data_IF_613009311042
#
_entry.id   IF_613009311042
#
_cell.length_a   1.000
_cell.length_b   1.000
_cell.length_c   1.000
_cell.angle_alpha   90.00
_cell.angle_beta   90.00
_cell.angle_gamma   90.00
#
_symmetry.space_group_name_H-M   'P 1'
#
loop_
_entity.id
_entity.type
_entity.pdbx_description
1 polymer ?
#
# COMPACT_ATOMS: atom_id res chain seq x y z
N UNK A 1 4.01 11.61 0.75
CA UNK A 1 2.46 12.55 1.35
C UNK A 1 3.04 13.49 2.60
N UNK A 2 2.06 14.27 2.58
CA UNK A 2 1.99 15.45 3.41
C UNK A 2 1.64 15.45 5.04
N UNK A 3 2.72 15.69 5.97
CA UNK A 3 2.92 15.47 7.31
C UNK A 3 2.08 16.04 8.41
N UNK A 4 1.46 17.86 7.70
CA UNK A 4 0.17 18.34 8.34
C UNK A 4 -0.88 18.42 8.20
N UNK A 5 -0.96 17.22 7.07
CA UNK A 5 -2.54 16.95 6.70
C UNK A 5 -2.79 15.55 7.04
N UNK A 6 -4.21 15.42 7.36
CA UNK A 6 -5.03 14.14 7.91
C UNK A 6 -4.74 12.91 6.86
N UNK A 7 -4.74 11.93 7.42
CA UNK A 7 -4.92 10.20 5.82
C UNK A 7 -5.86 10.94 5.06
N UNK A 8 -7.14 11.53 5.15
CA UNK A 8 -7.92 11.50 4.37
C UNK A 8 -7.86 12.66 3.37
N UNK A 9 -6.99 13.59 4.14
CA UNK A 9 -6.26 14.81 3.09
C UNK A 9 -5.59 14.59 1.87
N UNK A 10 -4.37 13.59 2.71
CA UNK A 10 -3.34 13.03 1.76
C UNK A 10 -3.86 12.33 0.55
N UNK A 11 -5.06 11.75 1.14
CA UNK A 11 -5.25 10.65 0.01
C UNK A 11 -6.37 11.40 -1.29
N UNK A 12 -7.07 12.47 -0.89
CA UNK A 12 -7.73 13.22 -1.49
C UNK A 12 -7.11 14.14 -2.58
N UNK A 13 -5.88 14.71 -2.04
CA UNK A 13 -4.66 15.48 -3.06
C UNK A 13 -5.26 14.84 -4.11
N UNK A 14 -4.63 13.14 -4.24
CA UNK A 14 -4.24 12.45 -6.02
C UNK A 14 -5.59 11.63 -6.53
N UNK A 15 -6.72 11.90 -6.13
CA UNK A 15 -7.92 10.94 -5.89
C UNK A 15 -9.40 11.48 -5.97
N UNK A 16 -9.66 11.17 -7.12
CA UNK A 16 -11.30 11.62 -7.11
C UNK A 16 -12.54 10.59 -6.34
N UNK A 17 -12.12 9.51 -5.55
CA UNK A 17 -12.13 8.52 -4.63
C UNK A 17 -12.82 9.16 -3.65
N UNK A 18 -13.60 8.59 -2.94
CA UNK A 18 -14.20 8.96 -1.35
C UNK A 18 -12.53 7.92 -0.52
N UNK A 19 -12.00 9.67 0.31
CA UNK A 19 -10.75 8.74 1.00
C UNK A 19 -11.07 7.41 1.92
N UNK A 20 -12.23 7.93 3.24
CA UNK A 20 -12.63 7.21 4.46
C UNK A 20 -13.22 5.51 4.10
N UNK A 21 -13.41 5.38 2.90
CA UNK A 21 -13.80 3.58 3.07
C UNK A 21 -12.95 3.08 2.52
N UNK A 22 -11.53 3.51 2.11
CA UNK A 22 -10.59 2.75 1.25
C UNK A 22 -9.76 2.63 2.97
N UNK A 23 -9.61 4.07 3.46
CA UNK A 23 -9.01 4.00 4.35
C UNK A 23 -9.21 2.61 5.91
N UNK A 24 -10.60 2.96 6.40
CA UNK A 24 -10.98 2.06 7.01
C UNK A 24 -10.86 0.76 6.27
N UNK A 25 -10.63 0.15 4.88
CA UNK A 25 -10.63 -0.91 4.80
C UNK A 25 -9.00 -1.52 5.52
N UNK A 26 -8.18 -0.52 5.01
CA UNK A 26 -6.85 -0.50 5.58
C UNK A 26 -6.64 -0.48 6.88
N UNK A 27 -7.48 -0.65 8.11
CA UNK A 27 -7.03 -0.39 9.22
C UNK A 27 -7.42 0.85 9.90
N UNK A 28 -7.73 1.68 9.79
CA UNK A 28 -7.62 2.99 10.01
C UNK A 28 -9.29 3.53 10.26
N UNK A 29 -9.38 3.82 11.64
CA UNK A 29 -11.04 4.18 12.06
C UNK A 29 -10.79 5.72 11.78
N UNK A 30 -11.98 6.13 11.41
CA UNK A 30 -12.42 7.28 11.35
C UNK A 30 -11.85 8.71 12.07
N UNK A 31 -11.78 8.21 13.36
CA UNK A 31 -10.84 9.17 14.00
C UNK A 31 -9.06 9.44 13.42
N UNK A 32 -8.81 8.49 13.35
CA UNK A 32 -7.71 7.93 13.01
C UNK A 32 -7.49 9.08 11.19
N UNK A 33 -7.76 8.85 10.10
CA UNK A 33 -8.14 9.02 9.40
C UNK A 33 -8.16 10.40 8.62
N UNK A 34 -8.64 11.07 10.33
CA UNK A 34 -8.88 12.52 10.63
C UNK A 34 -7.72 13.33 11.59
N UNK A 35 -7.04 12.58 12.36
CA UNK A 35 -5.54 13.37 12.62
C UNK A 35 -3.97 13.57 11.23
N UNK A 36 -3.88 14.10 12.06
CA UNK A 36 -2.35 14.39 11.49
C UNK A 36 -1.57 13.22 11.37
N UNK A 37 -1.04 13.33 10.02
CA UNK A 37 -0.49 11.80 9.63
C UNK A 37 0.73 11.65 10.70
N UNK A 38 1.22 12.63 11.40
CA UNK A 38 2.56 12.66 12.26
C UNK A 38 1.89 11.99 13.68
N UNK A 39 1.29 12.09 14.24
CA UNK A 39 0.20 11.79 15.19
C UNK A 39 -0.01 10.33 14.97
N UNK A 40 0.14 9.31 14.15
CA UNK A 40 -0.40 8.06 13.32
C UNK A 40 1.19 7.02 13.75
N UNK A 41 1.24 5.92 13.95
CA UNK A 41 2.22 4.99 14.28
C UNK A 41 2.80 5.15 12.85
N UNK A 42 4.06 4.32 12.93
CA UNK A 42 4.75 4.15 11.84
C UNK A 42 3.57 3.45 10.43
N UNK A 43 3.30 2.00 10.91
CA UNK A 43 1.99 1.19 10.14
C UNK A 43 1.38 1.60 9.44
N UNK A 44 0.38 2.83 10.60
CA UNK A 44 -0.16 3.49 10.21
C UNK A 44 -0.37 4.53 8.73
N UNK A 45 1.06 5.18 9.26
CA UNK A 45 1.52 5.94 8.03
C UNK A 45 1.79 5.27 7.02
N UNK A 46 2.45 3.94 7.39
CA UNK A 46 2.82 3.07 5.87
C UNK A 46 1.55 3.01 4.80
N UNK A 47 0.01 2.55 5.97
CA UNK A 47 -1.24 2.15 5.22
C UNK A 47 -1.92 3.43 4.74
N UNK A 48 -1.67 4.69 5.25
CA UNK A 48 -2.03 6.02 4.57
C UNK A 48 -1.53 6.40 3.02
N UNK A 49 -0.07 5.87 3.47
CA UNK A 49 1.10 5.74 1.79
C UNK A 49 0.50 4.73 0.63
N UNK A 50 0.03 4.33 1.13
CA UNK A 50 -0.37 2.73 0.33
C UNK A 50 -1.72 2.85 -0.39
N UNK A 51 -2.68 3.23 0.98
CA UNK A 51 -4.08 4.11 0.64
C UNK A 51 -3.96 5.03 -0.59
N UNK A 52 -3.08 6.11 -0.94
CA UNK A 52 -2.75 7.10 -1.31
C UNK A 52 -2.49 6.66 -2.89
N UNK A 53 -1.60 5.44 -2.71
CA UNK A 53 -1.18 4.93 -4.37
C UNK A 53 -2.63 4.12 -4.89
N UNK A 54 -3.13 3.59 -4.09
CA UNK A 54 -4.36 2.74 -4.58
C UNK A 54 -5.27 3.78 -5.02
N UNK A 55 -5.96 4.82 -4.56
CA UNK A 55 -6.67 5.67 -4.86
C UNK A 55 -6.51 6.72 -6.25
N UNK A 56 -4.74 6.70 -6.25
CA UNK A 56 -4.55 7.29 -7.66
C UNK A 56 -4.82 6.54 -8.60
N UNK A 57 -5.08 7.76 -10.03
CA UNK A 57 -5.34 7.02 -11.15
C UNK A 57 -4.07 6.55 -11.98
N UNK A 58 -2.96 6.54 -11.28
CA UNK A 58 -1.07 6.47 -12.40
C UNK A 58 -2.11 4.99 -12.05
N UNK A 59 -1.05 4.11 -13.59
CA UNK A 59 -1.55 2.71 -14.04
C UNK A 59 -0.43 1.85 -13.21
N UNK A 60 0.91 2.41 -12.35
CA UNK A 60 1.36 1.61 -11.92
C UNK A 60 1.67 1.72 -10.27
N UNK A 61 1.90 0.94 -9.18
CA UNK A 61 1.80 1.55 -7.80
C UNK A 61 3.55 0.23 -7.86
N UNK A 62 4.15 1.57 -7.10
CA UNK A 62 5.53 1.02 -5.96
C UNK A 62 4.94 0.82 -5.03
N UNK A 63 5.26 -0.56 -4.44
CA UNK A 63 5.78 -0.53 -3.24
C UNK A 63 6.97 -1.30 -2.38
N UNK A 64 7.56 -0.50 -1.94
CA UNK A 64 8.74 -1.00 -1.32
C UNK A 64 8.29 -1.83 0.25
N UNK A 65 9.18 -2.62 0.32
CA UNK A 65 8.26 -3.48 1.19
C UNK A 65 7.42 -3.53 2.50
N UNK A 66 5.81 -3.31 1.39
CA UNK A 66 4.61 -2.71 1.93
C UNK A 66 3.99 -3.44 3.51
N UNK A 67 4.47 -4.48 3.79
CA UNK A 67 4.72 -5.54 5.11
C UNK A 67 5.53 -5.34 5.51
N UNK A 68 6.11 -4.63 5.76
CA UNK A 68 7.57 -4.53 6.61
C UNK A 68 6.92 -4.00 7.81
N UNK A 69 7.16 -4.63 9.43
CA UNK A 69 6.57 -4.00 10.42
C UNK A 69 5.54 -4.57 10.46
N UNK A 70 4.64 -5.60 10.35
CA UNK A 70 3.01 -5.46 10.18
C UNK A 70 2.91 -7.00 10.62
N UNK A 71 2.03 -7.03 11.78
CA UNK A 71 1.34 -8.40 12.41
C UNK A 71 1.43 -9.29 11.14
N UNK A 72 0.73 -10.17 10.80
CA UNK A 72 0.32 -11.19 9.64
C UNK A 72 -0.81 -11.30 9.44
N UNK A 73 -1.66 -11.01 10.32
CA UNK A 73 -3.39 -10.28 9.28
C UNK A 73 -3.44 -9.22 8.76
N UNK A 74 -2.53 -7.73 9.60
CA UNK A 74 -2.52 -6.68 8.78
C UNK A 74 -1.67 -6.96 7.67
N UNK A 75 -0.55 -7.76 7.76
CA UNK A 75 0.12 -7.93 6.19
C UNK A 75 -0.81 -8.50 4.73
N UNK A 76 -1.47 -9.04 5.74
CA UNK A 76 -2.31 -10.45 4.46
C UNK A 76 -3.20 -9.34 3.79
N UNK A 77 -4.12 -8.35 4.63
CA UNK A 77 -5.02 -7.76 4.28
C UNK A 77 -3.94 -6.47 3.26
N UNK A 78 -2.86 -6.09 3.41
CA UNK A 78 -1.84 -5.56 2.59
C UNK A 78 -1.45 -6.12 0.95
N UNK A 79 -1.71 -7.31 1.17
CA UNK A 79 -1.08 -8.32 0.45
C UNK A 79 -2.24 -8.49 -0.65
N UNK A 80 -3.62 -8.10 -0.11
CA UNK A 80 -5.43 -9.09 -0.75
C UNK A 80 -5.33 -7.41 -1.39
N UNK A 81 -5.43 -6.02 -1.11
CA UNK A 81 -5.48 -4.76 -1.51
C UNK A 81 -4.77 -4.95 -2.57
N UNK A 82 -3.76 -5.06 -2.41
CA UNK A 82 -2.50 -5.00 -3.71
C UNK A 82 -2.69 -6.31 -4.76
N UNK A 83 -3.20 -7.18 -4.18
CA UNK A 83 -3.60 -8.03 -5.60
C UNK A 83 -5.19 -8.04 -5.73
N UNK A 84 -6.01 -7.25 -5.40
CA UNK A 84 -7.37 -6.71 -6.22
C UNK A 84 -7.09 -5.68 -7.02
N UNK A 85 -6.15 -4.69 -6.60
CA UNK A 85 -5.84 -3.72 -7.46
C UNK A 85 -5.21 -4.11 -9.01
N UNK A 86 -4.45 -5.13 -9.07
CA UNK A 86 -3.48 -5.00 -10.21
C UNK A 86 -4.60 -6.14 -10.69
N UNK A 87 -5.55 -7.17 -10.28
CA UNK A 87 -6.18 -8.18 -11.17
C UNK A 87 -7.66 -7.36 -11.74
N UNK A 88 -8.51 -6.51 -10.47
CA UNK A 88 -9.56 -5.75 -10.81
C UNK A 88 -9.36 -4.63 -11.43
N UNK A 89 -8.34 -3.70 -10.68
CA UNK A 89 -8.07 -2.32 -11.43
C UNK A 89 -7.13 -2.15 -12.16
N UNK A 90 -6.66 -3.35 -12.78
CA UNK A 90 -6.26 -3.20 -14.23
C UNK A 90 -4.97 -2.66 -13.93
N UNK A 91 -4.38 -2.32 -13.03
CA UNK A 91 -2.87 -1.89 -12.11
C UNK A 91 -1.74 -2.36 -12.31
N UNK A 92 -0.52 -2.05 -12.91
CA UNK A 92 0.65 -2.58 -12.43
C UNK A 92 1.35 -2.80 -11.40
N UNK A 93 1.15 -3.54 -10.39
CA UNK A 93 1.71 -3.25 -9.20
C UNK A 93 2.98 -4.25 -9.06
N UNK A 94 4.43 -3.33 -9.04
CA UNK A 94 5.34 -3.66 -8.96
C UNK A 94 5.86 -3.66 -6.79
N UNK A 95 6.32 -4.62 -6.33
CA UNK A 95 6.42 -4.49 -5.23
C UNK A 95 8.01 -5.41 -4.92
N UNK A 96 9.02 -4.38 -4.55
CA UNK A 96 9.95 -4.86 -3.78
C UNK A 96 10.29 -5.63 -2.15
N UNK A 97 10.34 -6.77 -2.03
CA UNK A 97 10.26 -7.57 -0.93
C UNK A 97 11.64 -8.32 -0.47
N UNK A 98 11.73 -8.55 0.53
CA UNK A 98 12.69 -9.82 1.10
C UNK A 98 11.89 -10.76 1.36
N UNK A 99 10.81 -10.65 1.09
CA UNK A 99 9.87 -11.59 2.06
C UNK A 99 9.82 -12.29 1.20
N UNK A 100 9.88 -14.00 1.66
CA UNK A 100 9.23 -14.98 0.58
C UNK A 100 7.86 -15.55 0.55
N UNK A 101 7.44 -15.19 1.87
CA UNK A 101 5.55 -14.95 1.88
C UNK A 101 4.96 -14.25 0.67
N UNK A 102 5.39 -12.76 0.76
CA UNK A 102 4.76 -12.04 0.13
C UNK A 102 4.86 -12.52 -1.77
N UNK A 103 5.96 -12.95 -2.00
CA UNK A 103 6.85 -13.24 -3.38
C UNK A 103 5.83 -14.22 -4.18
N UNK A 104 5.57 -15.33 -2.54
CA UNK A 104 4.56 -16.46 -3.39
C UNK A 104 3.30 -16.24 -3.72
N UNK A 105 2.59 -15.45 -3.53
CA UNK A 105 1.80 -14.65 -3.61
C UNK A 105 1.57 -13.87 -5.07
N UNK A 106 2.79 -13.00 -5.75
CA UNK A 106 3.24 -12.74 -7.12
C UNK A 106 2.99 -13.61 -8.06
N UNK A 107 1.89 -12.62 -9.06
CA UNK A 107 2.11 -13.42 -10.38
C UNK A 107 3.09 -14.09 -11.19
N UNK A 108 4.06 -13.24 -10.84
CA UNK A 108 5.86 -13.19 -11.84
C UNK A 108 6.28 -12.67 -10.27
N UNK A 109 7.62 -13.66 -10.23
CA UNK A 109 8.50 -13.23 -9.50
C UNK A 109 9.97 -13.10 -9.97
N UNK A 110 10.49 -11.66 -9.93
CA UNK A 110 12.02 -11.60 -10.37
C UNK A 110 12.93 -11.23 -8.98
N UNK A 111 14.13 -12.45 -9.45
CA UNK A 111 15.12 -11.86 -8.11
C UNK A 111 16.18 -11.35 -8.97
N UNK A 112 16.52 -10.61 -7.81
CA UNK A 112 18.17 -9.26 -8.06
C UNK A 112 18.64 -10.00 -7.26
N UNK A 113 20.05 -10.26 -8.08
CA UNK A 113 21.22 -11.28 -7.62
C UNK A 113 22.33 -10.32 -8.09
N UNK A 114 23.59 -9.60 -7.28
CA UNK A 114 24.65 -9.14 -7.75
C UNK A 114 24.20 -8.02 -8.62
N UNK A 115 23.17 -7.34 -8.72
CA UNK A 115 23.09 -6.26 -9.89
C UNK A 115 22.50 -7.21 -10.52
N UNK A 116 21.96 -8.45 -11.08
CA UNK A 116 21.10 -8.99 -12.72
C UNK A 116 19.94 -9.58 -11.26
N UNK A 117 19.27 -8.93 -12.56
CA UNK A 117 17.42 -9.86 -12.43
C UNK A 117 17.46 -10.37 -13.31
N UNK A 118 16.91 -11.66 -12.65
CA UNK A 118 16.22 -12.76 -13.03
C UNK A 118 14.98 -13.46 -12.93
N UNK A 119 13.93 -13.79 -14.21
CA UNK A 119 12.89 -14.04 -13.87
C UNK A 119 12.74 -15.71 -13.13
N UNK A 120 12.16 -16.11 -11.74
CA UNK A 120 11.86 -16.90 -11.19
C UNK A 120 10.72 -18.16 -12.19
#
# INVERSE_FOLDING_TARGET
>A
MIDYLSPAENVALTSNLPPLPLLERLGLTKEEAKRSVLKLSGGQQQRVAIARALASEAPVILADEPTGNLDEDTAQDIIDILKESAHQMNKCVVVVTHSNELAKQADEVFRLKRGILSKE
#
